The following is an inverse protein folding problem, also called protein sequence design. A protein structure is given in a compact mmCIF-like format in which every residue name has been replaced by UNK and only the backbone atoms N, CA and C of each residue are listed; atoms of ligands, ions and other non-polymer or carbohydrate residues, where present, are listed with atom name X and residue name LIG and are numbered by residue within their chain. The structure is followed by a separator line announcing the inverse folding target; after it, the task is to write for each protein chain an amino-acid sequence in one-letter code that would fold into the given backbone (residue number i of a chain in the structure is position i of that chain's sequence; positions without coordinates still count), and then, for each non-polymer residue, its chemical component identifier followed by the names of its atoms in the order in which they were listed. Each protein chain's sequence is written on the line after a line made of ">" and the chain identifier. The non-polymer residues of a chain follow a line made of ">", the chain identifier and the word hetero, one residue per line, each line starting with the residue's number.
data_IF_345803250355
#
_entry.id   IF_345803250355
#
_cell.length_a   1.000
_cell.length_b   1.000
_cell.length_c   1.000
_cell.angle_alpha   90.00
_cell.angle_beta   90.00
_cell.angle_gamma   90.00
#
_symmetry.space_group_name_H-M   'P 1'
#
loop_
_entity.id
_entity.type
_entity.pdbx_description
1 polymer ?
#
# COMPACT_ATOMS: atom_id res chain seq x y z
N UNK A 1 36.09 -15.07 7.69
CA UNK A 1 34.03 -14.60 7.88
C UNK A 1 33.76 -14.50 6.69
N UNK A 2 33.37 -15.92 6.06
CA UNK A 2 32.96 -15.56 4.48
C UNK A 2 31.75 -15.02 4.56
N UNK A 3 31.73 -13.77 3.61
CA UNK A 3 30.68 -12.68 3.44
C UNK A 3 29.80 -13.57 2.53
N UNK A 4 28.31 -14.17 3.66
CA UNK A 4 27.65 -14.50 2.27
C UNK A 4 27.05 -13.54 1.22
N UNK A 5 26.52 -13.96 -0.24
CA UNK A 5 26.20 -12.97 -0.66
C UNK A 5 24.94 -13.41 -0.44
N UNK A 6 24.34 -12.00 0.20
CA UNK A 6 23.04 -11.45 0.73
C UNK A 6 22.18 -12.02 -0.63
N UNK A 7 21.06 -12.46 -0.44
CA UNK A 7 20.28 -13.43 -0.97
C UNK A 7 19.50 -11.65 -1.78
N UNK A 8 19.19 -11.45 -3.30
CA UNK A 8 18.80 -10.36 -3.75
C UNK A 8 17.30 -9.87 -2.80
N UNK A 9 16.50 -8.68 -3.16
CA UNK A 9 15.35 -8.06 -2.47
C UNK A 9 14.40 -9.39 -2.82
N UNK A 10 13.40 -9.72 -1.65
CA UNK A 10 12.26 -10.88 -2.39
C UNK A 10 11.03 -9.39 -3.01
N UNK A 11 10.96 -9.20 -4.38
CA UNK A 11 10.18 -8.46 -5.03
C UNK A 11 8.88 -9.09 -5.14
N UNK A 12 7.76 -8.51 -4.90
CA UNK A 12 6.16 -9.25 -5.29
C UNK A 12 5.49 -7.77 -5.83
N UNK A 13 4.32 -8.34 -6.26
CA UNK A 13 3.55 -6.74 -6.49
C UNK A 13 2.33 -7.46 -5.75
N UNK A 14 1.00 -6.14 -5.81
CA UNK A 14 -0.38 -6.56 -4.67
C UNK A 14 -0.73 -6.72 -6.20
N UNK A 15 -2.00 -6.96 -5.60
CA UNK A 15 -3.51 -7.34 -6.45
C UNK A 15 -4.55 -7.64 -5.94
N UNK A 16 -5.77 -7.91 -6.86
CA UNK A 16 -6.67 -8.14 -6.30
C UNK A 16 -7.93 -8.82 -6.82
N UNK A 17 -7.06 -10.20 -7.02
CA UNK A 17 -7.51 -10.97 -7.98
C UNK A 17 -9.06 -11.57 -7.90
N UNK A 18 -9.85 -11.55 -6.77
CA UNK A 18 -11.08 -11.91 -6.31
C UNK A 18 -12.27 -11.19 -6.51
N UNK A 19 -12.05 -9.57 -6.78
CA UNK A 19 -12.84 -8.64 -6.01
C UNK A 19 -13.21 -7.43 -7.70
N UNK A 20 -11.52 -7.19 -8.05
CA UNK A 20 -11.41 -6.17 -8.88
C UNK A 20 -11.76 -6.10 -10.58
N UNK A 21 -11.39 -7.40 -10.86
CA UNK A 21 -11.27 -7.50 -11.86
C UNK A 21 -11.76 -8.73 -12.67
N UNK A 22 -12.92 -8.96 -12.36
CA UNK A 22 -13.88 -9.61 -12.84
C UNK A 22 -13.83 -9.92 -14.50
N UNK A 23 -13.09 -11.48 -15.25
CA UNK A 23 -13.03 -11.41 -16.39
C UNK A 23 -11.34 -11.97 -16.46
N UNK A 24 -10.36 -11.46 -15.48
CA UNK A 24 -9.43 -12.12 -15.83
C UNK A 24 -8.92 -12.65 -14.63
N UNK A 25 -8.40 -13.98 -15.43
CA UNK A 25 -8.46 -15.17 -14.01
C UNK A 25 -6.85 -15.20 -12.99
N UNK A 26 -7.00 -15.99 -11.99
CA UNK A 26 -6.19 -16.28 -11.42
C UNK A 26 -4.75 -16.67 -11.96
N UNK A 27 -4.73 -17.96 -12.58
CA UNK A 27 -3.62 -17.77 -13.75
C UNK A 27 -3.03 -16.82 -14.57
N UNK A 28 -3.87 -15.93 -15.35
CA UNK A 28 -3.73 -14.86 -15.95
C UNK A 28 -2.51 -13.89 -14.76
N UNK A 29 -3.14 -13.41 -13.84
CA UNK A 29 -2.43 -12.62 -13.01
C UNK A 29 -1.23 -13.07 -12.82
N UNK A 30 -1.51 -14.45 -12.13
CA UNK A 30 0.23 -15.40 -12.02
C UNK A 30 1.04 -14.89 -13.09
N UNK A 31 0.84 -15.30 -14.25
CA UNK A 31 1.45 -15.05 -15.00
C UNK A 31 2.02 -14.08 -15.51
N UNK A 32 2.18 -12.79 -15.63
CA UNK A 32 2.18 -11.22 -15.45
C UNK A 32 3.11 -11.65 -14.41
N UNK A 33 3.38 -11.76 -12.94
CA UNK A 33 4.36 -12.23 -11.48
C UNK A 33 5.47 -12.68 -11.97
N UNK A 34 4.77 -13.76 -12.71
CA UNK A 34 6.27 -14.49 -13.11
C UNK A 34 7.03 -13.99 -14.31
N UNK A 35 6.45 -13.14 -15.34
CA UNK A 35 6.74 -12.35 -16.11
C UNK A 35 7.58 -11.47 -15.77
N UNK A 36 6.99 -10.80 -15.39
CA UNK A 36 8.05 -9.56 -14.30
C UNK A 36 9.71 -10.41 -13.39
N UNK A 37 9.37 -11.75 -13.22
CA UNK A 37 10.44 -11.88 -12.58
C UNK A 37 10.21 -11.89 -10.67
N UNK A 38 9.03 -11.55 -10.42
CA UNK A 38 8.83 -11.55 -8.99
C UNK A 38 8.65 -12.70 -8.54
N UNK A 39 8.55 -13.15 -7.49
CA UNK A 39 8.50 -14.02 -6.71
C UNK A 39 7.30 -14.12 -5.20
N UNK A 40 6.64 -13.26 -4.96
CA UNK A 40 5.29 -12.69 -4.41
C UNK A 40 4.39 -12.00 -4.87
N UNK A 41 3.39 -12.54 -4.70
CA UNK A 41 1.89 -11.99 -4.96
C UNK A 41 1.14 -11.27 -3.92
N UNK A 42 1.28 -10.34 -3.43
CA UNK A 42 0.16 -9.56 -2.46
C UNK A 42 -1.33 -9.31 -1.92
N UNK A 43 -2.35 -9.91 -1.32
CA UNK A 43 -3.57 -10.01 -1.58
C UNK A 43 -4.21 -9.83 -0.67
N UNK A 44 -5.79 -9.43 -0.64
CA UNK A 44 -6.62 -8.79 0.74
C UNK A 44 -7.38 -10.12 0.66
N UNK A 45 -7.36 -10.40 1.69
CA UNK A 45 -8.36 -11.78 2.35
C UNK A 45 -9.45 -11.15 4.09
N UNK A 46 -10.34 -10.70 3.61
CA UNK A 46 -11.45 -10.49 4.45
C UNK A 46 -12.37 -11.22 5.37
N UNK A 47 -12.71 -12.18 4.60
CA UNK A 47 -14.01 -13.31 5.12
C UNK A 47 -12.87 -14.45 5.19
N UNK A 48 -13.69 -15.67 5.93
CA UNK A 48 -13.61 -17.09 5.93
C UNK A 48 -13.92 -17.58 4.78
N UNK A 49 -15.22 -16.90 4.08
CA UNK A 49 -15.34 -17.41 2.73
C UNK A 49 -14.97 -17.22 1.58
N UNK A 50 -13.76 -16.35 1.32
CA UNK A 50 -12.75 -15.79 0.65
C UNK A 50 -11.22 -17.34 0.94
N UNK A 51 -11.46 -17.81 1.63
CA UNK A 51 -11.00 -19.35 1.96
C UNK A 51 -10.44 -20.18 0.92
N UNK A 52 -11.82 -20.50 0.42
CA UNK A 52 -11.80 -21.30 -1.00
C UNK A 52 -10.80 -20.76 -2.19
N UNK A 53 -11.04 -19.45 -2.93
CA UNK A 53 -10.44 -18.86 -3.53
C UNK A 53 -8.82 -18.53 -3.01
N UNK A 54 -8.54 -18.18 -2.01
CA UNK A 54 -7.45 -18.28 -1.50
C UNK A 54 -6.56 -19.51 -1.86
N UNK A 55 -7.18 -20.57 -1.64
CA UNK A 55 -6.78 -22.26 -1.95
C UNK A 55 -6.19 -22.37 -3.30
N UNK A 56 -6.94 -21.80 -4.25
CA UNK A 56 -7.11 -22.27 -5.09
C UNK A 56 -5.85 -21.27 -6.01
N UNK A 57 -5.59 -20.10 -5.37
CA UNK A 57 -4.57 -19.10 -5.66
C UNK A 57 -2.89 -19.67 -5.20
N UNK A 58 -3.46 -19.97 -3.90
CA UNK A 58 -1.91 -20.32 -3.21
C UNK A 58 -1.74 -22.06 -4.26
N UNK A 59 -2.33 -22.38 -4.91
CA UNK A 59 -1.72 -24.00 -5.37
C UNK A 59 -1.44 -23.25 -6.51
N UNK A 60 -2.26 -22.67 -7.57
CA UNK A 60 -2.21 -21.85 -8.69
C UNK A 60 -0.76 -20.83 -8.60
N UNK A 61 -0.26 -20.24 -7.42
CA UNK A 61 0.89 -19.46 -7.18
C UNK A 61 2.02 -20.98 -6.80
N UNK A 62 1.88 -21.92 -6.46
CA UNK A 62 3.00 -22.98 -5.71
C UNK A 62 3.50 -23.30 -7.31
N UNK A 63 2.62 -23.40 -8.22
CA UNK A 63 2.73 -24.15 -9.69
C UNK A 63 3.52 -23.51 -10.84
N UNK A 64 3.56 -21.74 -9.73
CA UNK A 64 4.35 -20.57 -10.73
C UNK A 64 5.33 -20.19 -10.21
N UNK A 65 5.88 -21.03 -8.98
CA UNK A 65 6.91 -20.42 -8.05
C UNK A 65 6.41 -19.15 -7.63
N UNK A 66 5.39 -18.50 -7.40
CA UNK A 66 5.29 -17.42 -6.76
C UNK A 66 4.50 -17.76 -5.52
N UNK A 67 5.31 -17.37 -4.36
CA UNK A 67 4.24 -17.17 -3.12
C UNK A 67 3.03 -16.46 -2.72
N UNK A 68 2.30 -16.92 -2.00
CA UNK A 68 1.16 -15.92 -1.63
C UNK A 68 1.35 -15.32 -0.40
N UNK A 69 1.40 -13.44 -0.35
CA UNK A 69 1.19 -13.11 0.87
C UNK A 69 0.02 -12.41 1.31
N UNK A 70 -0.75 -13.21 1.76
CA UNK A 70 -2.22 -12.80 2.19
C UNK A 70 -2.06 -11.70 3.72
N UNK A 71 -2.74 -10.41 3.25
CA UNK A 71 -3.07 -9.96 4.40
C UNK A 71 -4.74 -9.79 4.84
N UNK A 72 -4.78 -10.10 6.03
CA UNK A 72 -5.87 -10.16 6.35
C UNK A 72 -6.71 -8.67 6.85
N UNK A 73 -7.58 -8.58 6.30
CA UNK A 73 -8.34 -7.13 6.62
C UNK A 73 -9.91 -7.18 7.34
N UNK A 74 -9.73 -7.62 7.83
CA UNK A 74 -11.33 -7.76 8.66
C UNK A 74 -12.30 -6.78 8.53
N UNK A 75 -13.38 -7.09 7.84
CA UNK A 75 -14.22 -6.27 8.04
C UNK A 75 -15.03 -6.44 9.41
N UNK A 76 -14.63 -5.06 9.75
CA UNK A 76 -15.27 -5.01 11.37
C UNK A 76 -16.07 -3.19 11.29
N UNK A 77 -16.71 -3.42 12.20
CA UNK A 77 -17.83 -2.30 12.67
C UNK A 77 -16.68 -1.69 13.96
N UNK A 78 -15.52 -0.86 13.43
CA UNK A 78 -14.51 0.09 14.64
C UNK A 78 -15.48 1.12 15.18
N UNK A 79 -16.89 1.15 14.89
CA UNK A 79 -17.11 2.27 15.22
C UNK A 79 -18.27 2.46 16.56
N UNK A 80 -18.76 1.23 16.01
CA UNK A 80 -19.82 0.49 17.03
C UNK A 80 -19.45 -0.61 18.10
N UNK A 81 -18.44 -1.15 17.22
CA UNK A 81 -17.44 -2.37 18.12
C UNK A 81 -17.06 -1.72 19.84
N UNK A 82 -17.41 -2.89 21.10
CA UNK A 82 -16.79 -3.21 21.74
C UNK A 82 -15.17 -3.46 21.74
N UNK A 83 -14.09 -2.80 22.40
CA UNK A 83 -12.68 -3.46 22.61
C UNK A 83 -12.50 -5.06 22.37
N UNK A 84 -13.58 -5.96 23.75
CA UNK A 84 -13.58 -7.20 23.63
C UNK A 84 -13.92 -8.03 22.45
N UNK A 85 -15.39 -7.77 21.63
CA UNK A 85 -15.81 -8.08 20.79
C UNK A 85 -14.74 -7.74 19.46
N UNK A 86 -14.51 -6.99 19.21
CA UNK A 86 -13.03 -6.86 18.81
C UNK A 86 -11.84 -7.53 18.21
N UNK A 87 -11.37 -7.72 19.72
CA UNK A 87 -10.65 -8.41 19.56
C UNK A 87 -11.01 -10.03 19.63
N UNK A 88 -11.83 -10.44 20.05
CA UNK A 88 -12.63 -12.07 19.40
C UNK A 88 -12.95 -12.06 18.22
N UNK A 89 -13.67 -11.59 17.48
CA UNK A 89 -13.88 -11.64 16.32
C UNK A 89 -12.29 -11.36 15.49
N UNK A 90 -11.68 -10.84 15.50
CA UNK A 90 -10.29 -10.64 14.69
C UNK A 90 -9.65 -12.23 14.77
N UNK A 91 -9.73 -12.23 16.20
CA UNK A 91 -8.93 -13.33 16.79
C UNK A 91 -9.72 -14.71 15.88
N UNK A 92 -10.62 -15.15 16.15
CA UNK A 92 -11.60 -16.05 15.02
C UNK A 92 -11.48 -16.31 13.94
N UNK A 93 -11.32 -14.55 13.29
CA UNK A 93 -10.78 -14.75 11.80
C UNK A 93 -9.47 -15.35 11.33
N UNK A 94 -8.33 -15.31 12.24
CA UNK A 94 -6.89 -15.31 11.77
C UNK A 94 -7.06 -16.39 12.30
N UNK A 95 -7.84 -17.23 13.62
CA UNK A 95 -7.62 -18.51 13.76
C UNK A 95 -8.29 -19.13 12.48
N UNK A 96 -9.28 -19.24 12.16
CA UNK A 96 -9.73 -19.73 10.95
C UNK A 96 -9.54 -19.79 9.63
N UNK A 97 -8.39 -18.81 9.09
CA UNK A 97 -7.80 -18.56 7.57
C UNK A 97 -6.12 -19.13 7.79
N UNK A 98 -5.13 -18.61 9.33
CA UNK A 98 -4.04 -19.32 9.78
C UNK A 98 -4.14 -20.81 9.96
N UNK A 99 -5.12 -21.35 10.58
CA UNK A 99 -5.34 -22.57 10.85
C UNK A 99 -5.49 -23.76 9.46
N UNK A 100 -6.12 -22.93 8.44
CA UNK A 100 -6.69 -23.92 7.10
C UNK A 100 -5.27 -23.83 6.48
N UNK A 101 -4.35 -23.01 6.36
CA UNK A 101 -3.13 -22.54 5.86
C UNK A 101 -1.75 -22.57 5.87
N UNK A 102 -2.03 -23.24 7.50
CA UNK A 102 -0.66 -22.86 8.22
C UNK A 102 0.98 -23.82 7.59
N UNK A 103 0.21 -24.51 7.03
CA UNK A 103 1.64 -26.03 5.97
C UNK A 103 1.75 -25.35 4.48
N UNK A 104 0.47 -24.25 4.70
CA UNK A 104 0.99 -23.52 3.09
C UNK A 104 1.54 -22.40 2.84
N UNK A 105 1.80 -21.60 4.28
CA UNK A 105 1.56 -20.18 3.67
C UNK A 105 2.14 -20.11 5.25
N UNK A 106 3.63 -19.21 5.68
CA UNK A 106 4.43 -19.08 6.53
C UNK A 106 4.78 -17.37 7.02
N UNK A 107 3.94 -17.04 6.49
CA UNK A 107 4.12 -15.63 6.79
C UNK A 107 2.91 -14.83 6.26
N UNK A 108 1.94 -14.38 7.53
CA UNK A 108 0.54 -13.45 6.94
C UNK A 108 0.75 -11.68 7.58
N UNK A 109 0.44 -10.97 6.51
CA UNK A 109 0.37 -9.66 7.02
C UNK A 109 -1.36 -9.40 7.79
N UNK A 110 -1.05 -8.93 8.73
CA UNK A 110 -2.62 -9.08 10.02
C UNK A 110 -2.83 -7.13 9.85
N UNK A 111 -3.72 -6.96 9.48
CA UNK A 111 -4.37 -5.59 9.17
C UNK A 111 -3.72 -5.01 7.98
N UNK A 112 -4.47 -3.80 7.82
CA UNK A 112 -3.95 -3.15 6.67
C UNK A 112 -4.47 -1.64 7.17
N UNK A 113 -3.03 -0.80 7.19
CA UNK A 113 -3.38 0.57 7.64
C UNK A 113 -4.36 0.68 8.84
N UNK A 114 -4.21 0.08 9.71
CA UNK A 114 -5.71 0.27 10.44
C UNK A 114 -5.28 1.29 11.36
N UNK A 115 -4.16 1.52 12.06
CA UNK A 115 -3.86 2.80 12.30
C UNK A 115 -4.37 4.34 12.03
N UNK A 116 -4.75 4.43 10.42
CA UNK A 116 -5.44 5.35 10.07
C UNK A 116 -6.84 5.49 11.00
N UNK A 117 -7.51 4.79 11.16
CA UNK A 117 -8.83 4.76 11.95
C UNK A 117 -8.34 5.22 13.33
N UNK A 118 -7.48 5.61 13.73
CA UNK A 118 -6.89 6.38 15.13
C UNK A 118 -5.99 7.35 15.11
N UNK A 119 -6.42 7.95 13.98
CA UNK A 119 -5.59 9.30 13.76
C UNK A 119 -6.10 10.45 14.12
N UNK A 120 -5.42 11.14 15.12
CA UNK A 120 -6.26 12.67 15.68
C UNK A 120 -6.63 13.31 14.45
N UNK A 121 -7.82 13.65 14.86
CA UNK A 121 -8.59 14.54 13.94
C UNK A 121 -8.92 16.18 14.43
N UNK A 122 -8.67 17.20 13.83
CA UNK A 122 -8.99 18.28 14.49
C UNK A 122 -9.90 18.90 15.48
N UNK A 123 -9.57 19.35 16.50
CA UNK A 123 -10.73 19.80 17.61
C UNK A 123 -11.02 18.39 18.21
N UNK A 124 -10.21 17.54 18.41
CA UNK A 124 -10.16 16.31 19.76
C UNK A 124 -9.00 16.62 20.32
N UNK A 125 -9.66 15.76 21.51
CA UNK A 125 -8.66 16.12 23.13
C UNK A 125 -8.11 15.25 22.50
N UNK A 126 -6.40 15.16 22.84
CA UNK A 126 -5.47 14.58 23.50
C UNK A 126 -5.70 13.80 24.49
N UNK A 127 -4.76 12.32 24.96
CA UNK A 127 -4.67 12.17 26.07
C UNK A 127 -4.48 13.14 27.34
N UNK A 128 -3.83 13.79 27.10
CA UNK A 128 -3.36 15.66 27.83
C UNK A 128 -3.94 16.16 28.50
N UNK A 129 -5.42 16.26 27.76
CA UNK A 129 -6.73 17.16 27.90
C UNK A 129 -6.32 18.24 27.13
N UNK A 130 -5.32 18.82 26.04
CA UNK A 130 -4.74 19.25 25.04
C UNK A 130 -6.01 19.08 24.20
N UNK A 131 -6.74 20.10 23.40
CA UNK A 131 -7.37 20.02 22.30
C UNK A 131 -6.63 20.40 21.56
N UNK A 132 -6.34 19.34 19.95
CA UNK A 132 -6.28 19.51 18.98
C UNK A 132 -6.47 20.26 17.89
N UNK A 133 -5.56 21.57 17.55
CA UNK A 133 -5.87 22.59 16.99
C UNK A 133 -6.85 22.46 15.82
N UNK A 134 -8.16 23.16 15.80
CA UNK A 134 -9.25 22.71 14.71
C UNK A 134 -9.27 23.08 13.74
N UNK A 135 -7.84 24.28 12.98
CA UNK A 135 -7.32 24.38 12.04
C UNK A 135 -6.23 23.59 11.44
N UNK A 136 -5.89 22.43 12.14
CA UNK A 136 -5.13 22.02 11.66
C UNK A 136 -5.77 20.91 10.37
N UNK A 137 -5.01 20.35 9.86
CA UNK A 137 -5.36 18.62 9.68
C UNK A 137 -5.42 17.11 10.18
N UNK A 138 -5.61 16.00 9.46
CA UNK A 138 -5.31 15.02 10.70
C UNK A 138 -3.90 15.36 10.78
N UNK A 139 -3.32 14.65 12.37
CA UNK A 139 -2.06 14.49 12.71
C UNK A 139 -1.46 13.82 11.71
N UNK A 140 0.01 13.76 12.09
CA UNK A 140 0.76 13.43 10.98
C UNK A 140 1.45 11.78 11.21
N UNK A 141 1.26 11.37 12.36
CA UNK A 141 1.21 9.99 12.93
C UNK A 141 2.55 9.81 13.27
N UNK A 142 3.30 10.67 13.45
CA UNK A 142 5.11 10.64 13.93
C UNK A 142 5.33 10.43 15.48
N UNK A 143 4.18 10.52 16.29
CA UNK A 143 4.11 10.56 17.41
C UNK A 143 2.88 9.90 18.23
N UNK A 144 3.30 8.62 19.33
CA UNK A 144 1.80 8.52 20.58
C UNK A 144 1.00 9.19 20.45
N UNK A 145 0.83 10.81 20.29
CA UNK A 145 -0.12 11.81 21.09
C UNK A 145 -0.86 12.05 19.29
N UNK A 146 -0.52 11.28 17.87
CA UNK A 146 -1.30 11.97 16.90
C UNK A 146 -2.25 10.71 16.69
N UNK A 147 -2.41 10.08 18.05
CA UNK A 147 -3.83 9.06 17.51
C UNK A 147 -4.26 9.61 19.17
N UNK A 148 -6.01 9.11 18.48
CA UNK A 148 -6.86 9.23 19.54
C UNK A 148 -7.38 8.12 20.17
N UNK A 149 -7.05 7.78 21.29
CA UNK A 149 -6.67 6.85 22.63
C UNK A 149 -8.19 5.98 22.03
N UNK A 150 -8.97 6.75 22.41
CA UNK A 150 -10.49 5.64 22.11
C UNK A 150 -10.50 4.64 20.95
N UNK A 151 -10.21 5.51 19.70
CA UNK A 151 -9.94 4.78 18.69
C UNK A 151 -8.99 3.97 18.72
N UNK A 152 -7.46 4.10 19.09
CA UNK A 152 -6.35 3.54 19.06
C UNK A 152 -6.91 1.75 19.74
N UNK A 153 -7.41 2.09 21.05
CA UNK A 153 -7.31 0.83 21.87
C UNK A 153 -8.60 -0.22 21.17
N UNK A 154 -9.52 0.16 20.24
CA UNK A 154 -10.03 -0.67 19.52
C UNK A 154 -9.03 -1.22 18.30
N UNK A 155 -8.32 0.12 17.41
CA UNK A 155 -7.05 -0.95 16.57
C UNK A 155 -6.10 -1.89 17.05
N UNK A 156 -5.45 -1.74 17.96
CA UNK A 156 -5.10 -2.37 19.11
C UNK A 156 -5.22 -4.09 19.38
N UNK A 157 -7.05 -3.77 19.93
CA UNK A 157 -7.32 -5.09 20.02
C UNK A 157 -7.66 -5.84 19.30
N UNK A 158 -7.97 -5.34 17.93
CA UNK A 158 -7.55 -5.99 16.34
C UNK A 158 -6.78 -6.60 16.16
N UNK A 159 -5.09 -5.61 15.94
CA UNK A 159 -4.09 -6.23 15.39
C UNK A 159 -3.52 -7.17 17.03
N UNK A 160 -3.95 -7.23 18.20
CA UNK A 160 -3.99 -8.25 19.11
C UNK A 160 -4.50 -9.18 18.20
N UNK A 161 -5.68 -9.30 18.39
CA UNK A 161 -6.75 -10.64 18.43
C UNK A 161 -5.62 -11.46 17.10
N UNK A 162 -5.45 -10.51 16.32
CA UNK A 162 -4.70 -11.41 14.60
C UNK A 162 -3.44 -11.82 15.13
N UNK A 163 -2.63 -11.15 15.87
CA UNK A 163 -1.12 -11.89 16.94
C UNK A 163 -1.55 -12.89 17.23
N UNK A 164 -1.99 -12.95 18.47
CA UNK A 164 -2.24 -13.79 19.48
C UNK A 164 -3.28 -15.52 18.63
N UNK A 165 -4.39 -15.11 18.07
CA UNK A 165 -4.42 -15.91 17.16
C UNK A 165 -3.39 -16.75 16.43
N UNK A 166 -2.85 -16.04 15.61
CA UNK A 166 -1.73 -16.70 14.79
C UNK A 166 -0.64 -17.70 15.55
N UNK A 167 -0.41 -16.89 16.81
CA UNK A 167 0.78 -17.59 17.53
C UNK A 167 0.02 -19.04 18.13
N UNK A 168 -1.17 -18.85 18.61
CA UNK A 168 -1.79 -19.96 19.07
C UNK A 168 -2.03 -20.84 18.29
N UNK A 169 -1.98 -20.84 17.03
CA UNK A 169 -2.42 -21.89 16.13
C UNK A 169 -1.06 -22.47 15.61
N UNK A 170 -0.04 -21.92 15.64
CA UNK A 170 1.57 -22.12 15.28
C UNK A 170 2.54 -20.95 15.53
N UNK A 171 3.68 -20.89 16.15
CA UNK A 171 4.19 -19.80 16.83
C UNK A 171 5.20 -19.78 15.98
N UNK A 172 5.38 -20.41 14.96
CA UNK A 172 6.86 -20.28 13.85
C UNK A 172 6.37 -19.65 12.68
N UNK A 173 4.98 -19.71 12.34
CA UNK A 173 4.04 -18.57 11.39
C UNK A 173 4.66 -17.05 11.74
N UNK A 174 5.52 -16.53 10.70
CA UNK A 174 5.37 -15.12 11.07
C UNK A 174 4.77 -13.97 11.04
N UNK A 175 4.48 -13.08 11.48
CA UNK A 175 3.42 -11.80 11.45
C UNK A 175 4.00 -10.50 10.94
N UNK A 176 3.70 -10.18 9.54
CA UNK A 176 4.09 -8.68 9.53
C UNK A 176 2.95 -8.12 9.97
N UNK A 177 3.03 -6.77 10.30
CA UNK A 177 2.08 -5.53 10.90
C UNK A 177 3.00 -4.23 10.53
N UNK A 178 2.18 -3.41 10.56
CA UNK A 178 2.79 -1.89 9.98
C UNK A 178 2.10 -1.29 10.09
N UNK A 179 2.33 -0.15 8.86
CA UNK A 179 1.29 0.95 8.55
C UNK A 179 1.45 1.57 7.47
N UNK A 180 0.45 2.50 7.00
CA UNK A 180 -0.17 3.20 5.46
C UNK A 180 1.23 4.09 4.98
N UNK A 181 2.70 4.50 5.87
CA UNK A 181 3.15 4.68 5.64
C UNK A 181 3.61 6.41 6.33
N UNK A 182 3.71 7.14 5.40
CA UNK A 182 3.53 9.20 5.51
C UNK A 182 4.00 9.47 6.85
N UNK A 183 4.92 8.97 7.53
CA UNK A 183 5.39 9.22 9.12
C UNK A 183 4.33 8.74 10.37
N UNK A 184 4.10 7.42 9.58
CA UNK A 184 3.07 6.99 11.03
C UNK A 184 4.16 6.20 12.29
N UNK A 185 5.05 6.26 12.42
CA UNK A 185 5.94 6.14 13.07
C UNK A 185 5.53 5.13 14.22
N UNK A 186 4.57 6.68 14.89
CA UNK A 186 3.77 6.61 16.57
C UNK A 186 3.00 5.26 16.46
N UNK A 187 2.90 4.82 15.75
CA UNK A 187 1.84 3.79 15.78
C UNK A 187 2.73 2.22 16.25
N UNK A 188 4.56 2.03 15.50
CA UNK A 188 4.75 1.23 16.11
C UNK A 188 4.77 1.26 17.68
N UNK A 189 5.03 2.44 18.34
CA UNK A 189 5.46 2.42 19.56
C UNK A 189 4.56 2.61 20.25
N UNK A 190 3.20 2.78 19.98
CA UNK A 190 2.05 2.26 20.37
C UNK A 190 1.65 0.42 20.41
N UNK A 191 1.98 -0.27 19.65
CA UNK A 191 2.07 -1.38 19.26
C UNK A 191 2.82 -2.13 20.39
N UNK A 192 4.06 -1.39 20.47
CA UNK A 192 5.04 -2.12 21.59
C UNK A 192 4.61 -1.82 23.23
N UNK A 193 3.96 -0.52 23.12
CA UNK A 193 3.30 0.22 24.61
C UNK A 193 2.26 -1.07 24.83
N UNK A 194 1.12 -1.54 23.76
CA UNK A 194 -0.03 -2.30 24.39
C UNK A 194 0.67 -3.65 23.97
N UNK A 195 1.45 -4.20 24.08
CA UNK A 195 2.82 -5.41 23.96
C UNK A 195 2.19 -6.68 22.53
N UNK A 196 1.96 -5.58 21.80
CA UNK A 196 1.50 -6.73 20.58
C UNK A 196 2.97 -7.39 19.85
N UNK A 197 2.42 -8.96 19.29
CA UNK A 197 3.43 -9.27 19.06
C UNK A 197 3.38 -9.32 17.53
N UNK A 198 5.00 -8.94 17.22
CA UNK A 198 4.92 -9.05 15.33
C UNK A 198 6.48 -9.57 15.05
N UNK A 199 6.65 -9.80 14.04
CA UNK A 199 8.09 -10.73 13.62
C UNK A 199 8.69 -9.74 12.35
N UNK A 200 7.48 -8.77 11.83
CA UNK A 200 8.29 -7.88 10.50
C UNK A 200 7.65 -6.71 10.61
N UNK A 201 8.18 -5.94 10.41
CA UNK A 201 7.91 -4.54 10.17
C UNK A 201 7.63 -3.96 9.06
N UNK A 202 6.49 -3.44 8.87
CA UNK A 202 5.61 -3.10 7.05
C UNK A 202 5.51 -1.58 7.11
N UNK A 203 5.80 -1.00 6.07
CA UNK A 203 6.19 0.59 5.75
C UNK A 203 5.66 -0.10 4.40
N UNK A 204 4.61 1.18 4.08
CA UNK A 204 4.15 1.37 2.58
C UNK A 204 4.67 2.79 2.09
N UNK A 205 5.50 2.69 0.54
CA UNK A 205 6.01 3.93 0.38
C UNK A 205 5.89 4.18 -0.95
N UNK A 206 5.03 5.62 -1.00
CA UNK A 206 4.36 6.11 -2.08
C UNK A 206 5.12 7.65 -2.42
N UNK A 207 6.33 7.51 -2.29
CA UNK A 207 7.65 8.92 -2.62
C UNK A 207 8.60 9.12 -1.76
N UNK A 208 9.46 10.03 -2.37
CA UNK A 208 10.46 10.27 -1.45
C UNK A 208 11.55 9.64 -0.70
N UNK A 209 12.41 10.14 -0.13
CA UNK A 209 13.70 8.83 0.59
C UNK A 209 13.02 8.16 1.87
N UNK A 210 12.69 7.07 2.29
CA UNK A 210 12.53 6.32 3.37
C UNK A 210 13.77 5.86 4.80
N UNK A 211 14.54 6.75 4.10
CA UNK A 211 15.91 6.14 5.17
C UNK A 211 15.69 6.67 6.47
N UNK A 212 15.20 7.19 6.72
CA UNK A 212 15.15 8.05 8.21
C UNK A 212 13.95 7.78 8.75
N UNK A 213 12.82 6.68 7.89
CA UNK A 213 11.76 5.44 8.60
C UNK A 213 12.37 4.19 8.57
N UNK A 214 13.72 3.88 7.71
CA UNK A 214 14.02 2.82 7.85
C UNK A 214 14.91 2.80 9.42
N UNK A 215 16.27 3.68 9.42
CA UNK A 215 16.49 3.89 10.62
C UNK A 215 15.59 3.86 11.91
N UNK A 216 14.58 4.25 12.10
CA UNK A 216 13.52 3.94 12.89
C UNK A 216 12.83 2.77 12.84
N UNK A 217 12.69 1.86 11.69
CA UNK A 217 12.39 0.92 11.88
C UNK A 217 13.43 -0.29 12.57
N UNK A 218 14.45 -0.37 11.95
CA UNK A 218 15.71 -0.78 12.53
C UNK A 218 16.25 -0.95 13.97
N UNK A 219 15.32 0.07 14.51
CA UNK A 219 15.64 -0.42 16.26
C UNK A 219 15.02 -0.37 16.71
N UNK A 220 14.07 -1.21 15.86
CA UNK A 220 12.86 -2.22 16.55
C UNK A 220 13.58 -3.65 16.39
N UNK A 221 14.67 -3.66 15.78
CA UNK A 221 15.73 -5.30 15.71
C UNK A 221 13.96 -6.16 14.80
N UNK A 222 13.64 -5.87 13.71
CA UNK A 222 12.94 -6.81 13.13
C UNK A 222 13.08 -6.28 11.39
N UNK A 223 12.82 -7.37 10.54
CA UNK A 223 13.18 -6.76 9.28
C UNK A 223 12.26 -6.15 8.27
N UNK A 224 12.78 -5.53 7.72
CA UNK A 224 11.20 -4.63 6.91
C UNK A 224 11.23 -5.05 5.80
N UNK A 225 9.38 -5.08 5.69
CA UNK A 225 9.11 -5.42 4.17
C UNK A 225 8.26 -4.34 3.68
N UNK A 226 8.39 -3.87 2.20
CA UNK A 226 7.40 -2.63 2.20
C UNK A 226 6.74 -3.42 1.18
N UNK A 227 5.45 -3.66 1.85
CA UNK A 227 4.14 -4.09 1.50
C UNK A 227 3.00 -3.62 -0.06
N UNK A 228 3.41 -2.37 -0.13
CA UNK A 228 2.94 -1.75 -0.72
C UNK A 228 4.18 -0.26 -0.87
N UNK A 229 4.34 -0.38 -2.25
CA UNK A 229 5.47 1.13 -2.90
C UNK A 229 4.73 1.29 -4.24
N UNK A 230 4.53 2.36 -4.98
CA UNK A 230 4.60 2.88 -6.22
C UNK A 230 4.99 4.52 -6.37
N UNK A 231 5.45 4.75 -7.96
CA UNK A 231 5.77 6.37 -7.68
C UNK A 231 4.47 6.97 -7.63
N UNK A 232 4.24 8.32 -6.68
CA UNK A 232 3.06 8.93 -6.23
C UNK A 232 2.48 9.49 -7.31
N UNK A 233 1.01 8.84 -7.13
CA UNK A 233 0.12 8.85 -7.73
C UNK A 233 -0.46 8.05 -9.65
N UNK A 234 0.70 7.02 -9.25
CA UNK A 234 0.91 5.88 -10.32
C UNK A 234 1.23 6.86 -11.50
N UNK A 235 0.58 6.21 -12.82
CA UNK A 235 0.54 6.77 -14.09
C UNK A 235 -0.13 8.10 -14.45
N UNK A 236 -0.93 8.89 -13.18
CA UNK A 236 -1.85 10.27 -13.45
C UNK A 236 -0.53 11.32 -14.58
N UNK A 237 0.07 11.18 -14.02
CA UNK A 237 1.37 12.64 -14.64
C UNK A 237 2.25 11.84 -15.58
N UNK A 238 1.68 10.77 -16.44
CA UNK A 238 2.37 9.98 -17.19
C UNK A 238 3.29 8.55 -17.13
N UNK A 239 2.82 7.75 -17.88
CA UNK A 239 3.77 6.08 -17.63
C UNK A 239 5.06 6.41 -17.58
N UNK A 240 5.55 7.18 -18.50
CA UNK A 240 7.00 7.32 -18.37
C UNK A 240 7.62 7.25 -17.07
N UNK A 241 6.93 8.63 -16.10
CA UNK A 241 7.32 8.94 -14.97
C UNK A 241 7.00 8.18 -13.83
N UNK A 242 6.00 7.27 -13.92
CA UNK A 242 5.77 6.42 -13.49
C UNK A 242 6.89 5.25 -12.90
N UNK A 243 7.18 4.68 -14.63
CA UNK A 243 8.39 3.77 -14.77
C UNK A 243 9.71 4.43 -14.44
N UNK A 244 10.33 5.62 -14.69
CA UNK A 244 11.42 5.95 -13.98
C UNK A 244 11.51 6.45 -12.21
N UNK A 245 10.41 6.59 -11.96
CA UNK A 245 10.34 6.35 -10.45
C UNK A 245 10.03 5.04 -9.66
N UNK A 246 9.81 4.40 -10.15
CA UNK A 246 9.51 2.62 -9.67
C UNK A 246 10.91 2.46 -9.58
N UNK A 247 12.02 2.93 -10.83
CA UNK A 247 13.61 2.20 -10.82
C UNK A 247 13.95 2.86 -10.21
N UNK A 248 13.96 4.09 -9.72
CA UNK A 248 14.56 5.00 -8.91
C UNK A 248 14.39 4.39 -7.57
N UNK A 249 13.28 4.43 -7.27
CA UNK A 249 12.66 3.38 -5.63
C UNK A 249 13.17 2.43 -5.60
N UNK A 250 13.12 0.99 -6.90
CA UNK A 250 13.93 -0.35 -6.78
C UNK A 250 15.53 0.05 -6.35
N UNK A 251 16.05 1.08 -6.88
CA UNK A 251 17.67 0.97 -7.03
C UNK A 251 17.72 1.74 -5.06
N UNK A 252 16.84 2.45 -5.27
CA UNK A 252 17.22 2.69 -3.53
C UNK A 252 17.01 1.71 -2.68
N UNK A 253 15.82 1.11 -2.61
CA UNK A 253 15.68 -0.32 -1.94
C UNK A 253 16.88 -1.06 -2.01
N UNK A 254 17.41 -1.70 -3.01
CA UNK A 254 18.82 -2.30 -2.91
C UNK A 254 19.25 -1.86 -1.97
N UNK A 255 19.86 -0.23 -2.28
CA UNK A 255 21.29 -0.40 -1.25
C UNK A 255 20.62 0.07 -0.18
N UNK A 256 19.64 0.03 0.43
CA UNK A 256 18.51 0.51 1.92
C UNK A 256 18.68 -1.15 2.44
N UNK A 257 18.87 -2.48 1.24
CA UNK A 257 18.46 -4.26 1.77
C UNK A 257 19.67 -4.27 3.03
N UNK A 258 20.83 -3.71 2.66
CA UNK A 258 22.15 -4.33 3.54
C UNK A 258 21.97 -3.44 4.93
N UNK A 259 21.45 -2.54 4.81
CA UNK A 259 22.09 -1.32 6.10
C UNK A 259 20.91 -1.45 7.19
N UNK A 260 19.35 -1.46 6.70
CA UNK A 260 18.33 -1.58 7.51
C UNK A 260 17.52 -2.82 7.55
N UNK A 261 17.98 -3.71 7.02
CA UNK A 261 17.78 -5.19 6.83
C UNK A 261 16.03 -5.47 6.36
N UNK A 262 15.83 -4.45 4.90
CA UNK A 262 14.73 -4.57 4.17
C UNK A 262 14.90 -5.89 3.69
N UNK A 263 13.92 -6.92 3.42
CA UNK A 263 13.97 -8.42 2.59
C UNK A 263 13.12 -8.07 2.23
N UNK A 264 11.77 -7.90 1.59
CA UNK A 264 10.71 -7.88 0.62
C UNK A 264 10.35 -6.50 0.60
N UNK A 265 9.82 -5.89 -0.83
CA UNK A 265 9.06 -4.91 -1.43
C UNK A 265 8.10 -5.63 -2.55
N UNK A 266 6.81 -5.12 -2.44
CA UNK A 266 5.64 -5.09 -2.99
C UNK A 266 4.74 -4.04 -3.81
N UNK A 267 5.44 -3.79 -5.32
CA UNK A 267 4.80 -2.69 -6.12
C UNK A 267 3.08 -2.73 -5.52
N UNK A 268 2.28 -1.65 -5.45
CA UNK A 268 1.14 -1.29 -5.35
C UNK A 268 0.86 -0.30 -7.00
N UNK A 269 0.03 -1.36 -8.39
CA UNK A 269 -0.20 -2.51 -8.09
C UNK A 269 -0.01 -3.30 -9.75
N UNK A 270 -0.60 -4.54 -10.09
CA UNK A 270 0.08 -5.18 -11.01
C UNK A 270 -1.02 -4.80 -12.11
N UNK A 271 -2.63 -4.80 -11.89
CA UNK A 271 -3.44 -4.36 -13.07
C UNK A 271 -3.94 -2.88 -13.00
N UNK A 272 -4.43 -2.33 -13.57
CA UNK A 272 -4.77 -0.76 -13.40
C UNK A 272 -6.36 -1.09 -12.63
N UNK A 273 -7.15 -0.29 -12.41
CA UNK A 273 -8.65 -0.22 -11.35
C UNK A 273 -9.01 1.22 -12.24
N UNK A 274 -9.41 0.83 -13.62
CA UNK A 274 -10.13 2.17 -14.21
C UNK A 274 -11.62 2.58 -13.79
N UNK A 275 -12.15 1.85 -12.85
CA UNK A 275 -13.38 2.18 -12.29
C UNK A 275 -12.90 3.10 -11.21
N UNK A 276 -12.01 3.62 -10.73
CA UNK A 276 -11.56 4.25 -9.68
C UNK A 276 -11.31 5.74 -10.45
N UNK A 277 -11.16 5.89 -11.47
CA UNK A 277 -11.07 7.13 -12.01
C UNK A 277 -12.43 8.24 -11.99
N UNK A 278 -11.60 9.69 -10.83
CA UNK A 278 -10.18 9.98 -11.55
C UNK A 278 -9.01 9.83 -10.77
N UNK A 279 -9.74 8.98 -9.23
CA UNK A 279 -8.48 8.75 -8.53
C UNK A 279 -7.50 8.21 -9.03
N UNK A 280 -6.15 8.40 -8.46
CA UNK A 280 -4.91 7.92 -8.61
C UNK A 280 -4.45 6.40 -8.77
N UNK A 281 -5.65 5.94 -8.10
CA UNK A 281 -6.03 4.42 -7.97
C UNK A 281 -6.10 3.90 -8.53
N UNK A 282 -6.50 4.53 -10.00
CA UNK A 282 -7.21 3.83 -11.46
C UNK A 282 -5.77 3.82 -11.80
N UNK A 283 -4.69 4.43 -11.60
CA UNK A 283 -3.35 4.47 -12.03
C UNK A 283 -2.50 3.93 -11.85
N UNK A 284 -2.76 2.95 -11.01
CA UNK A 284 -1.51 2.50 -9.96
C UNK A 284 -0.60 0.84 -10.77
N UNK A 285 -1.33 0.44 -11.44
CA UNK A 285 -1.20 -0.90 -12.20
C UNK A 285 0.37 -0.56 -13.16
N UNK A 286 1.09 -1.77 -13.20
CA UNK A 286 1.95 -2.30 -14.56
C UNK A 286 1.09 -2.38 -15.56
N UNK A 287 -0.23 -2.70 -15.93
CA UNK A 287 -1.14 -3.48 -16.68
C UNK A 287 -2.68 -2.82 -16.77
N UNK A 288 -2.91 -2.22 -18.18
CA UNK A 288 -3.98 -1.08 -18.66
C UNK A 288 -5.10 -2.43 -18.47
N UNK A 289 -6.13 -1.97 -18.06
CA UNK A 289 -7.38 -2.77 -18.53
C UNK A 289 -7.89 -1.58 -19.60
N UNK A 290 -9.21 -2.39 -20.02
CA UNK A 290 -10.50 -2.16 -20.41
C UNK A 290 -11.61 -2.56 -20.40
N UNK A 291 -12.72 -1.99 -20.06
CA UNK A 291 -14.01 -3.15 -19.77
C UNK A 291 -14.36 -3.20 -21.66
N UNK A 292 -14.86 -4.41 -21.41
CA UNK A 292 -15.40 -5.09 -23.04
C UNK A 292 -16.56 -4.91 -22.86
N UNK A 293 -17.21 -5.41 -23.54
CA UNK A 293 -18.64 -5.30 -24.00
C UNK A 293 -19.59 -6.24 -23.30
N UNK A 294 -19.36 -6.63 -22.67
CA UNK A 294 -19.74 -7.90 -21.68
C UNK A 294 -20.06 -7.23 -20.02
N UNK A 295 -19.68 -6.15 -20.18
CA UNK A 295 -18.94 -5.33 -18.63
C UNK A 295 -17.96 -6.07 -18.01
N UNK A 296 -17.11 -7.13 -18.43
CA UNK A 296 -16.25 -7.46 -17.77
C UNK A 296 -14.68 -6.99 -18.27
N UNK A 297 -13.66 -6.74 -17.20
CA UNK A 297 -12.29 -6.23 -17.84
C UNK A 297 -11.42 -7.43 -18.43
N UNK A 298 -10.94 -6.36 -19.53
CA UNK A 298 -9.53 -7.44 -20.22
C UNK A 298 -8.61 -6.40 -20.13
N UNK A 299 -7.05 -7.01 -19.97
CA UNK A 299 -5.91 -6.26 -20.62
C UNK A 299 -5.76 -5.39 -21.79
N UNK A 300 -5.53 -4.62 -21.26
CA UNK A 300 -5.33 -3.41 -22.60
C UNK A 300 -4.01 -3.30 -22.98
N UNK A 301 -3.30 -3.27 -21.97
CA UNK A 301 -1.36 -3.70 -22.92
C UNK A 301 -0.81 -3.20 -21.50
N UNK A 302 0.78 -3.77 -21.82
CA UNK A 302 1.47 -3.31 -20.60
C UNK A 302 1.78 -2.14 -20.46
N UNK A 303 2.19 -1.22 -19.30
CA UNK A 303 2.83 0.11 -19.20
C UNK A 303 4.30 0.09 -19.58
N UNK A 304 5.01 1.36 -20.07
CA UNK A 304 6.68 1.23 -19.89
C UNK A 304 7.41 0.78 -18.52
N UNK A 305 6.53 1.09 -17.61
CA UNK A 305 6.95 0.62 -16.39
C UNK A 305 6.97 -0.73 -16.32
N UNK A 306 5.90 -1.33 -16.60
CA UNK A 306 6.43 -3.08 -16.78
C UNK A 306 7.69 -3.78 -17.07
N UNK A 307 8.13 -3.04 -17.87
CA UNK A 307 9.41 -3.38 -18.91
C UNK A 307 10.64 -3.21 -18.19
N UNK A 308 10.37 -1.93 -17.34
CA UNK A 308 11.51 -0.97 -16.81
C UNK A 308 11.87 -1.79 -15.72
N UNK A 309 10.59 -2.09 -14.40
CA UNK A 309 10.79 -2.84 -13.45
C UNK A 309 11.34 -4.57 -13.91
N UNK A 310 10.69 -5.21 -15.04
CA UNK A 310 11.00 -6.53 -15.38
C UNK A 310 12.69 -6.34 -15.62
N UNK A 311 13.49 -5.74 -16.39
CA UNK A 311 14.60 -4.94 -16.50
C UNK A 311 15.19 -4.91 -15.47
N UNK A 312 14.97 -4.02 -14.76
CA UNK A 312 15.38 -3.93 -13.18
C UNK A 312 15.24 -4.76 -12.40
N UNK A 313 14.53 -6.15 -11.87
CA UNK A 313 14.80 -7.24 -11.69
C UNK A 313 15.69 -8.19 -12.04
N UNK A 314 16.09 -8.32 -13.32
CA UNK A 314 16.61 -9.25 -14.25
C UNK A 314 18.29 -8.42 -13.66
N UNK A 315 17.80 -7.15 -13.88
CA UNK A 315 19.68 -6.58 -13.27
C UNK A 315 20.35 -7.15 -12.11
N UNK A 316 19.44 -6.99 -11.35
CA UNK A 316 20.13 -7.29 -9.78
C UNK A 316 20.57 -8.76 -9.80
N UNK A 317 19.47 -9.68 -10.35
CA UNK A 317 20.14 -10.89 -10.42
C UNK A 317 21.64 -11.49 -10.76
N UNK A 318 21.85 -10.22 -11.90
CA UNK A 318 23.09 -10.34 -12.72
C UNK A 318 24.22 -9.75 -11.94
N UNK A 319 24.07 -8.94 -10.99
CA UNK A 319 25.14 -8.61 -10.45
C UNK A 319 26.13 -8.97 -9.49
N UNK A 320 25.38 -10.30 -8.92
CA UNK A 320 26.75 -11.21 -8.27
C UNK A 320 27.89 -11.75 -8.73
N UNK A 321 28.08 -11.47 -10.35
CA UNK A 321 29.22 -11.39 -10.66
C UNK A 321 30.25 -9.67 -10.99
N UNK A 322 31.02 -9.20 -9.92
CA UNK A 322 31.88 -8.16 -10.39
C UNK A 322 32.54 -8.02 -11.61
N UNK A 323 32.62 -6.72 -11.51
CA UNK A 323 33.67 -6.19 -11.88
C UNK A 323 34.50 -4.77 -11.59
N UNK A 324 35.26 -4.98 -10.89
CA UNK A 324 35.80 -3.17 -10.15
C UNK A 324 35.94 -2.60 -11.21
N UNK A 325 35.59 -1.33 -10.45
CA UNK A 325 35.26 0.06 -11.14
C UNK A 325 36.94 0.77 -10.63
N UNK A 326 37.36 1.31 -11.64
CA UNK A 326 38.89 2.51 -11.48
C UNK A 326 38.37 3.48 -11.21
N UNK A 327 38.46 4.05 -10.47
CA UNK A 327 38.36 5.98 -10.03
C UNK A 327 39.17 6.73 -11.25
N UNK A 328 37.77 7.31 -11.99
CA UNK A 328 38.89 8.61 -12.50
C UNK A 328 37.89 9.73 -12.05
N UNK A 329 38.14 10.60 -11.34
CA UNK A 329 37.66 11.76 -10.97
C UNK A 329 37.38 13.12 -12.52
N UNK A 330 36.02 13.27 -12.46
CA UNK A 330 36.03 14.39 -13.26
C UNK A 330 35.82 16.01 -12.67
N UNK A 331 36.03 17.10 -13.09
CA UNK A 331 35.58 18.39 -12.41
C UNK A 331 34.48 19.09 -12.25
N UNK A 332 33.92 19.98 -11.18
CA UNK A 332 33.11 20.51 -11.18
C UNK A 332 32.36 21.35 -12.43
N UNK A 333 30.63 21.36 -12.35
CA UNK A 333 30.53 22.00 -12.88
C UNK A 333 29.96 23.40 -12.89
N UNK A 334 29.43 23.94 -14.18
CA UNK A 334 29.58 25.24 -13.86
C UNK A 334 28.34 26.05 -13.61
N UNK A 335 27.72 27.03 -13.17
CA UNK A 335 26.45 27.36 -13.27
C UNK A 335 26.53 28.43 -14.04
N UNK A 336 26.00 28.19 -15.01
CA UNK A 336 24.91 29.74 -15.54
C UNK A 336 24.05 28.96 -17.12
N UNK A 337 22.81 28.79 -16.99
CA UNK A 337 21.86 29.49 -18.10
C UNK A 337 20.53 28.88 -18.07
N UNK A 338 19.44 30.01 -17.78
CA UNK A 338 18.25 29.43 -17.82
C UNK A 338 17.58 29.55 -18.92
N UNK A 339 17.16 28.32 -19.77
CA UNK A 339 16.36 28.45 -20.82
C UNK A 339 15.07 29.08 -20.27
N UNK A 340 14.10 30.10 -21.78
CA UNK A 340 13.16 30.79 -21.54
C UNK A 340 12.03 29.46 -21.57
N UNK A 341 11.18 30.54 -20.87
CA UNK A 341 9.55 29.95 -20.23
C UNK A 341 8.89 29.89 -21.29
N UNK A 342 8.47 28.78 -22.00
CA UNK A 342 7.48 28.67 -23.39
C UNK A 342 6.04 28.86 -22.28
N UNK A 343 5.22 29.26 -23.37
CA UNK A 343 3.97 30.07 -22.94
C UNK A 343 3.13 28.37 -22.47
N UNK A 344 2.39 29.18 -21.65
CA UNK A 344 1.26 27.92 -20.55
C UNK A 344 0.22 27.50 -21.92
N UNK A 345 0.07 27.07 -22.63
CA UNK A 345 -1.25 26.59 -23.24
C UNK A 345 -2.07 26.15 -22.09
N UNK A 346 -3.49 26.36 -21.28
CA UNK A 346 -4.40 26.25 -20.54
C UNK A 346 -4.46 24.31 -20.35
N UNK A 347 -3.60 23.87 -20.00
CA UNK A 347 -3.86 22.74 -19.66
C UNK A 347 -4.64 22.41 -18.72
N UNK A 348 -6.08 22.18 -18.45
CA UNK A 348 -7.01 21.89 -17.88
C UNK A 348 -6.80 20.56 -16.64
N UNK A 349 -6.43 20.75 -15.27
CA UNK A 349 -5.98 19.65 -14.95
C UNK A 349 -6.60 18.20 -14.53
N UNK A 350 -8.00 18.87 -14.79
CA UNK A 350 -9.23 17.54 -15.03
C UNK A 350 -10.73 18.20 -15.78
N UNK A 351 -10.73 17.10 -16.42
CA UNK A 351 -12.04 17.13 -17.06
C UNK A 351 -13.59 16.67 -16.57
N UNK A 352 -14.36 17.08 -16.57
CA UNK A 352 -16.11 16.71 -15.88
C UNK A 352 -16.49 15.37 -17.22
N UNK A 353 -16.13 15.49 -18.09
CA UNK A 353 -16.24 14.05 -19.00
C UNK A 353 -15.84 12.73 -19.19
N UNK A 354 -14.56 13.50 -18.29
CA UNK A 354 -13.92 12.01 -18.05
C UNK A 354 -14.26 11.11 -16.62
N UNK A 355 -15.72 11.58 -16.12
CA UNK A 355 -16.19 10.43 -15.08
C UNK A 355 -16.84 10.03 -14.95
N UNK A 356 -17.11 8.87 -14.94
CA UNK A 356 -17.99 7.86 -14.80
C UNK A 356 -19.34 7.78 -14.27
N UNK A 357 -20.29 9.09 -14.56
CA UNK A 357 -21.84 9.13 -13.97
C UNK A 357 -22.38 7.61 -13.71
N UNK A 358 -22.01 6.85 -14.01
CA UNK A 358 -23.13 5.38 -13.70
C UNK A 358 -22.81 4.43 -12.50
N UNK A 359 -21.29 5.08 -11.89
CA UNK A 359 -20.86 4.25 -11.03
C UNK A 359 -20.12 5.55 -9.59
N UNK A 360 -21.18 5.97 -8.53
CA UNK A 360 -20.59 6.87 -7.86
C UNK A 360 -20.93 6.43 -6.24
N UNK A 361 -19.19 5.92 -6.36
CA UNK A 361 -18.58 5.53 -5.11
C UNK A 361 -17.57 7.17 -4.46
N UNK A 362 -17.94 6.58 -3.34
CA UNK A 362 -17.60 8.29 -2.73
C UNK A 362 -16.18 8.94 -3.12
N UNK A 363 -15.51 8.03 -3.62
CA UNK A 363 -13.73 8.23 -3.88
C UNK A 363 -14.17 9.50 -5.36
N UNK A 364 -14.93 8.82 -5.87
CA UNK A 364 -15.13 9.71 -7.33
C UNK A 364 -16.20 10.83 -7.29
N UNK A 365 -17.12 10.95 -5.95
CA UNK A 365 -17.66 11.88 -5.99
C UNK A 365 -16.78 13.02 -5.30
N UNK A 366 -15.95 12.51 -4.47
CA UNK A 366 -14.77 13.98 -4.23
C UNK A 366 -14.18 14.44 -4.84
N UNK A 367 -13.37 12.92 -6.12
CA UNK A 367 -12.68 13.72 -7.20
C UNK A 367 -13.50 14.72 -7.95
N UNK A 368 -14.40 14.17 -8.20
CA UNK A 368 -15.72 15.38 -8.95
C UNK A 368 -15.59 16.17 -8.81
N UNK A 369 -15.97 16.00 -6.94
CA UNK A 369 -16.24 17.82 -6.02
C UNK A 369 -14.57 18.40 -6.53
N UNK A 370 -13.81 18.29 -6.19
CA UNK A 370 -12.19 18.69 -6.56
C UNK A 370 -12.38 19.14 -7.78
N UNK A 371 -12.94 18.47 -9.13
CA UNK A 371 -12.08 18.73 -10.73
C UNK A 371 -13.54 19.97 -11.34
N UNK A 372 -14.59 19.70 -10.16
CA UNK A 372 -15.98 20.95 -10.37
C UNK A 372 -15.69 22.05 -9.87
N UNK A 373 -15.26 22.54 -8.80
CA UNK A 373 -14.83 23.67 -7.91
C UNK A 373 -13.34 23.92 -7.58
N UNK A 374 -12.23 23.19 -7.90
CA UNK A 374 -11.08 23.22 -7.50
C UNK A 374 -10.10 23.45 -8.66
N UNK A 375 -11.13 23.34 -10.03
CA UNK A 375 -10.30 23.15 -11.24
C UNK A 375 -9.35 22.02 -11.12
N UNK A 376 -8.95 20.73 -10.21
CA UNK A 376 -8.09 19.91 -10.16
C UNK A 376 -8.44 18.78 -9.36
N UNK A 377 -7.79 17.14 -9.74
CA UNK A 377 -7.62 16.45 -9.03
C UNK A 377 -7.50 16.73 -7.32
N UNK A 378 -7.81 15.64 -6.59
CA UNK A 378 -7.55 15.68 -5.09
C UNK A 378 -6.07 14.98 -5.10
N UNK A 379 -5.22 15.53 -4.16
CA UNK A 379 -4.00 14.49 -3.69
C UNK A 379 -4.54 12.81 -2.98
N UNK A 380 -3.87 12.15 -3.14
CA UNK A 380 -4.05 10.68 -1.92
C UNK A 380 -4.80 11.34 -1.15
N UNK A 381 -4.00 11.99 -0.30
CA UNK A 381 -4.36 12.07 0.92
C UNK A 381 -5.69 13.21 1.10
N UNK A 382 -5.78 13.89 0.20
CA UNK A 382 -7.06 14.72 0.24
C UNK A 382 -8.52 13.83 -0.15
N UNK A 383 -8.33 13.15 -1.16
CA UNK A 383 -9.41 11.99 -1.66
C UNK A 383 -9.96 11.03 0.00
N UNK A 384 -8.65 10.80 0.31
CA UNK A 384 -8.79 9.84 1.59
C UNK A 384 -9.38 10.20 2.62
N UNK A 385 -9.00 11.77 2.98
CA UNK A 385 -9.51 12.97 3.91
C UNK A 385 -11.02 13.25 3.60
N UNK A 386 -11.46 12.93 2.49
CA UNK A 386 -12.46 13.52 2.26
C UNK A 386 -13.57 12.39 2.60
N UNK A 387 -13.19 11.17 2.04
CA UNK A 387 -14.11 9.75 1.62
C UNK A 387 -14.11 9.35 3.29
N UNK A 388 -12.69 9.80 4.22
CA UNK A 388 -13.02 9.87 5.54
C UNK A 388 -14.63 10.59 6.24
N UNK A 389 -14.17 11.69 6.08
CA UNK A 389 -14.86 12.59 6.46
C UNK A 389 -16.71 12.92 5.85
N UNK A 390 -16.65 11.85 5.04
CA UNK A 390 -18.18 11.82 4.51
C UNK A 390 -18.82 10.26 4.87
N UNK A 391 -17.66 9.40 5.55
CA UNK A 391 -18.22 7.93 5.82
C UNK A 391 -18.74 8.51 7.78
N UNK A 392 -17.81 9.39 8.05
CA UNK A 392 -18.32 10.04 9.49
C UNK A 392 -19.10 10.81 9.63
N UNK A 393 -19.77 11.95 8.73
CA UNK A 393 -21.18 12.65 8.62
C UNK A 393 -21.90 12.50 7.10
N UNK A 394 -22.45 11.52 7.40
CA UNK A 394 -23.77 11.35 5.96
C UNK A 394 -24.33 12.23 5.39
N UNK A 395 -24.21 13.33 6.11
CA UNK A 395 -25.09 14.84 6.62
C UNK A 395 -24.97 15.71 5.70
N UNK A 396 -23.39 15.65 5.49
CA UNK A 396 -22.34 15.95 4.15
C UNK A 396 -22.81 15.91 2.63
N UNK A 397 -23.77 14.44 2.75
CA UNK A 397 -23.99 14.55 1.56
C UNK A 397 -24.82 15.38 0.77
N UNK A 398 -25.72 15.27 1.21
CA UNK A 398 -26.45 16.81 0.50
C UNK A 398 -26.66 17.88 0.45
N UNK A 399 -25.43 18.93 0.91
CA UNK A 399 -24.67 19.32 1.45
C UNK A 399 -23.97 19.96 0.04
N UNK A 400 -22.95 19.02 -0.36
CA UNK A 400 -22.43 18.34 -1.55
C UNK A 400 -22.87 18.20 -2.78
N UNK A 401 -24.26 17.93 -2.96
CA UNK A 401 -25.32 17.50 -3.53
C UNK A 401 -25.88 18.84 -4.22
N UNK A 402 -26.01 19.43 -3.22
CA UNK A 402 -26.70 20.96 -2.97
C UNK A 402 -25.64 21.85 -4.04
N UNK A 403 -24.42 21.55 -4.34
CA UNK A 403 -23.44 22.43 -4.90
C UNK A 403 -23.18 21.70 -6.09
N UNK A 404 -23.32 20.79 -6.70
CA UNK A 404 -23.38 19.60 -7.72
C UNK A 404 -24.61 20.43 -8.84
#
# INVERSE_FOLDING_TARGET
>A
MTASCAADLLWGVNGHPFTAYPGISIEQQLDYVRDLGMKSYRVNISSPDGATKLAELVKAGKQRGVQILPVITPDLDLDNGTVDDLYAQAYDLASTLVSRFKDDIRVWELGNEMENYAILMPCEMRDSGEQYNCSWGPAGGTETTHYFSPRWSKVSAVLRGLSDATIAVDPTIRKAMGTAGWGHRGAFTRMLQDGIRWDISVWHLYGGDPEDVFKFLATLGRPIWLTEFNHPGGSQKGESQQADGLVETMTLLRRYQALYGVEAAHIYELLDEPYWAPSYEAFMGLVRLKKRGDGLWAPSGRKPAYDAVKKTIANGNAGSSSPTVSTKSLPPADHTSVPPVADAGAFHPCSLDAFDKSVFNHANQIAYAYCLILRRMPSPAEQWRAVVAMKKDPSIFPTLTKML
#
